data_IF_455164435201
#
_entry.id   IF_455164435201
#
_cell.length_a   1.000
_cell.length_b   1.000
_cell.length_c   1.000
_cell.angle_alpha   90.00
_cell.angle_beta   90.00
_cell.angle_gamma   90.00
#
_symmetry.space_group_name_H-M   'P 1'
#
loop_
_entity.id
_entity.type
_entity.pdbx_description
1 polymer ?
#
# COMPACT_ATOMS: atom_id res chain seq x y z
N UNK A 1 15.85 15.75 -0.23
CA UNK A 1 14.78 15.03 0.18
C UNK A 1 14.43 14.29 1.32
N UNK A 2 14.08 14.60 2.66
CA UNK A 2 13.76 14.07 3.81
C UNK A 2 12.91 12.31 3.69
N UNK A 3 13.80 11.73 4.42
CA UNK A 3 12.90 10.30 4.44
C UNK A 3 11.81 10.73 4.84
N UNK A 4 10.36 10.02 4.36
CA UNK A 4 9.12 9.95 4.82
C UNK A 4 9.31 8.60 5.90
N UNK A 5 8.52 9.01 6.94
CA UNK A 5 8.90 7.98 8.14
C UNK A 5 8.85 6.61 7.80
N UNK A 6 9.78 5.74 7.86
CA UNK A 6 9.72 4.57 7.69
C UNK A 6 8.58 3.74 8.74
N UNK A 7 7.41 3.98 8.12
CA UNK A 7 6.54 2.81 9.11
C UNK A 7 6.78 1.35 9.08
N UNK A 8 6.56 1.31 10.13
CA UNK A 8 7.06 -0.08 10.77
C UNK A 8 6.04 -1.53 9.23
N UNK A 9 5.17 -1.32 8.88
CA UNK A 9 3.94 -1.85 8.20
C UNK A 9 3.79 -0.72 6.98
N UNK A 10 3.52 -2.39 6.15
CA UNK A 10 3.27 -1.55 4.49
C UNK A 10 1.77 -2.60 4.40
N UNK A 11 0.49 -1.28 3.71
CA UNK A 11 -0.66 -2.19 3.25
C UNK A 11 -0.39 -2.66 1.78
N UNK A 12 -0.13 -3.95 1.55
CA UNK A 12 -0.09 -4.48 0.15
C UNK A 12 -0.87 -4.96 -0.31
N UNK A 13 -1.47 -4.67 -1.34
CA UNK A 13 -2.18 -5.11 -2.40
C UNK A 13 -1.22 -5.64 -3.72
N UNK A 14 -1.58 -6.95 -3.81
CA UNK A 14 -1.03 -8.16 -4.63
C UNK A 14 -1.81 -8.42 -5.86
N UNK A 15 -1.25 -7.95 -7.39
CA UNK A 15 -2.25 -8.41 -8.60
C UNK A 15 -2.72 -10.19 -8.10
N UNK A 16 -3.48 -9.98 -8.77
CA UNK A 16 -4.48 -11.52 -9.09
C UNK A 16 -3.68 -12.63 -10.20
N UNK A 17 -3.05 -11.36 -11.22
CA UNK A 17 -2.77 -12.20 -12.45
C UNK A 17 -1.47 -12.04 -12.60
N UNK A 18 -0.14 -11.18 -11.49
CA UNK A 18 0.81 -10.74 -12.08
C UNK A 18 1.73 -11.07 -10.23
N UNK A 19 2.08 -12.20 -9.84
CA UNK A 19 2.95 -12.24 -8.48
C UNK A 19 3.80 -11.62 -8.18
N UNK A 20 4.81 -10.53 -9.45
CA UNK A 20 5.47 -9.22 -9.11
C UNK A 20 4.83 -8.33 -8.92
N UNK A 21 3.70 -8.01 -9.15
CA UNK A 21 2.85 -6.63 -9.24
C UNK A 21 2.18 -6.59 -7.87
N UNK A 22 1.76 -5.10 -7.84
CA UNK A 22 1.14 -4.66 -6.86
C UNK A 22 1.29 -3.22 -6.27
N UNK A 23 0.56 -3.16 -5.40
CA UNK A 23 0.53 -1.79 -4.67
C UNK A 23 0.89 -1.60 -3.43
N UNK A 24 2.10 -0.72 -2.81
CA UNK A 24 2.30 -0.91 -0.72
C UNK A 24 2.27 0.37 -0.68
N UNK A 25 1.74 0.88 0.61
CA UNK A 25 1.28 2.13 1.14
C UNK A 25 1.80 1.76 2.46
N UNK A 26 2.38 3.08 2.91
CA UNK A 26 2.94 3.30 4.27
C UNK A 26 1.54 2.91 5.30
N UNK A 27 1.60 2.14 6.34
CA UNK A 27 0.29 1.99 7.02
C UNK A 27 0.64 1.70 8.59
N UNK A 28 -0.24 2.13 9.55
CA UNK A 28 0.12 1.61 11.18
C UNK A 28 -0.10 0.06 11.31
N UNK A 29 -0.03 -0.42 12.51
CA UNK A 29 -0.19 -2.25 12.93
C UNK A 29 -1.55 -2.44 12.02
N UNK A 30 -2.37 -1.59 12.58
CA UNK A 30 -3.53 -2.22 11.80
C UNK A 30 -4.47 -1.76 10.66
N UNK A 31 -3.18 -1.76 9.63
CA UNK A 31 -3.56 -1.26 8.22
C UNK A 31 -4.00 0.18 8.18
N UNK A 32 -3.85 1.09 8.39
CA UNK A 32 -4.72 2.25 8.69
C UNK A 32 -3.67 2.89 7.53
N UNK A 33 -4.31 3.43 6.39
CA UNK A 33 -3.18 3.99 5.95
C UNK A 33 -3.60 6.00 6.15
N UNK A 34 -2.71 6.66 6.19
CA UNK A 34 -2.51 8.11 6.45
C UNK A 34 -2.20 8.64 5.29
N UNK A 35 -3.91 8.43 4.79
CA UNK A 35 -4.33 9.27 3.37
C UNK A 35 -3.54 10.80 3.55
N UNK A 36 -3.18 11.75 4.74
CA UNK A 36 -3.01 13.10 4.56
C UNK A 36 -1.33 12.83 4.40
N UNK A 37 -0.80 12.23 4.48
CA UNK A 37 0.76 11.65 4.27
C UNK A 37 1.30 11.48 3.26
N UNK A 38 -0.38 10.97 1.99
CA UNK A 38 0.66 10.06 0.93
C UNK A 38 1.04 11.39 -0.15
N UNK A 39 1.34 11.90 -0.91
CA UNK A 39 1.47 12.50 -2.07
C UNK A 39 -0.26 12.45 -3.30
N UNK A 40 -0.27 13.38 -4.13
CA UNK A 40 -1.77 13.15 -4.59
C UNK A 40 -1.88 11.84 -5.25
N UNK A 41 -0.32 11.52 -6.04
CA UNK A 41 -0.09 10.58 -7.05
C UNK A 41 -0.31 9.16 -6.35
N UNK A 42 0.59 9.30 -4.80
CA UNK A 42 0.30 7.99 -4.23
C UNK A 42 -1.40 7.59 -3.81
N UNK A 43 -1.85 9.05 -3.21
CA UNK A 43 -3.46 8.78 -2.73
C UNK A 43 -4.50 8.38 -4.13
N UNK A 44 -4.16 9.04 -5.51
CA UNK A 44 -5.05 8.24 -6.16
C UNK A 44 -4.29 7.13 -6.61
N UNK A 45 -3.15 5.84 -6.26
CA UNK A 45 -2.81 5.14 -6.24
C UNK A 45 -3.82 3.85 -5.51
N UNK A 46 -3.67 4.53 -4.12
CA UNK A 46 -4.18 4.36 -2.81
C UNK A 46 -5.78 3.81 -3.34
N UNK A 47 -6.85 4.27 -3.95
CA UNK A 47 -7.95 4.70 -4.21
C UNK A 47 -8.25 4.16 -5.26
N UNK A 48 -7.66 3.54 -6.26
CA UNK A 48 -7.56 2.78 -7.25
C UNK A 48 -7.13 1.31 -7.03
N UNK A 49 -6.07 1.03 -5.76
CA UNK A 49 -5.90 -0.21 -5.67
C UNK A 49 -7.28 -0.74 -4.79
N UNK A 50 -7.83 -0.06 -3.80
CA UNK A 50 -9.03 -0.55 -2.57
C UNK A 50 -10.33 -0.56 -4.40
N UNK A 51 -10.43 0.12 -4.94
CA UNK A 51 -11.55 0.07 -5.84
C UNK A 51 -11.62 -1.60 -6.67
N UNK A 52 -10.07 -1.59 -6.93
CA UNK A 52 -9.64 -3.16 -7.98
C UNK A 52 -9.68 -4.71 -7.20
N UNK A 53 -9.69 -3.81 -5.88
CA UNK A 53 -9.82 -5.81 -4.97
C UNK A 53 -11.27 -6.25 -5.80
N UNK A 54 -10.47 -7.88 -5.62
CA UNK A 54 -11.53 -8.99 -6.38
C UNK A 54 -11.65 -9.05 -7.45
N UNK A 55 -11.13 -7.84 -8.49
CA UNK A 55 -10.95 -7.63 -9.95
C UNK A 55 -9.83 -7.85 -10.18
N UNK A 56 -8.55 -7.21 -10.04
CA UNK A 56 -7.33 -7.02 -10.08
C UNK A 56 -6.48 -7.41 -9.56
N UNK A 57 -6.60 -6.96 -8.14
CA UNK A 57 -5.80 -6.79 -6.66
C UNK A 57 -6.51 -7.68 -5.65
N UNK A 58 -5.86 -8.89 -5.05
CA UNK A 58 -5.78 -9.19 -3.61
C UNK A 58 -6.38 -8.72 -2.38
N UNK A 59 -7.33 -8.68 -1.44
CA UNK A 59 -7.40 -8.23 -0.03
C UNK A 59 -5.89 -7.82 0.14
N UNK A 60 -5.75 -6.78 0.68
CA UNK A 60 -4.29 -6.36 1.17
C UNK A 60 -4.22 -6.82 2.31
N UNK A 61 -2.95 -7.00 2.41
CA UNK A 61 -2.09 -7.79 3.52
C UNK A 61 -1.65 -6.23 4.52
N UNK A 62 -1.58 -6.56 5.72
CA UNK A 62 -0.73 -5.68 6.81
C UNK A 62 1.07 -6.50 6.57
N UNK A 63 2.03 -6.16 6.52
CA UNK A 63 3.50 -6.63 6.02
C UNK A 63 4.03 -5.58 7.00
N UNK A 64 5.33 -6.23 7.54
CA UNK A 64 5.91 -5.76 8.08
C UNK A 64 7.01 -4.67 6.48
N UNK A 65 7.11 -3.06 7.05
CA UNK A 65 7.83 -2.18 5.73
C UNK A 65 9.70 -3.10 5.98
N UNK A 66 9.98 -4.08 5.13
CA UNK A 66 11.42 -4.49 4.75
C UNK A 66 12.21 -3.48 4.76
N UNK A 67 12.86 -3.36 6.16
CA UNK A 67 14.41 -2.80 6.11
C UNK A 67 15.28 -2.89 4.92
N UNK A 68 15.38 -2.41 3.81
CA UNK A 68 15.99 -3.15 2.54
C UNK A 68 17.71 -2.01 2.79
#
# INVERSE_FOLDING_TARGET
MSPAPELPFQLRYRSLFDPGRGFAFPCDARGQVELNRLSDRARNNYLYARAMVGRELAPPAVEPAGLH
#
